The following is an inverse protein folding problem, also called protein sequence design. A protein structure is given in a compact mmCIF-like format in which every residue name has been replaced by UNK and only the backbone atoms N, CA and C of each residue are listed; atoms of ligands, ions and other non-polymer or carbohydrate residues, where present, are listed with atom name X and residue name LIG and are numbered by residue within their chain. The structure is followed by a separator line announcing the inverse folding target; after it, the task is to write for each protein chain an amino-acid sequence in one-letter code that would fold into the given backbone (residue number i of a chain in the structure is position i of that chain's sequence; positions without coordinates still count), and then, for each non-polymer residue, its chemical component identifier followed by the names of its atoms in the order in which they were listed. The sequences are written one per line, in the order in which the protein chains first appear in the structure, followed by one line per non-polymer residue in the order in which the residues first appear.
data_IF_834836909499
#
_entry.id   IF_834836909499
#
_cell.length_a   1.000
_cell.length_b   1.000
_cell.length_c   1.000
_cell.angle_alpha   90.00
_cell.angle_beta   90.00
_cell.angle_gamma   90.00
#
_symmetry.space_group_name_H-M   'P 1'
#
loop_
_entity.id
_entity.type
_entity.pdbx_description
1 polymer ?
#
# COMPACT_ATOMS: atom_id res chain seq x y z
N UNK A 1 -0.65 1.60 -1.39
CA UNK A 1 0.15 0.11 -1.09
C UNK A 1 -1.11 -1.24 -1.01
N UNK A 2 -0.20 -2.34 -1.83
CA UNK A 2 -1.08 -3.33 -2.55
C UNK A 2 -1.07 -4.80 -1.78
N UNK A 3 -1.16 -4.41 -0.32
CA UNK A 3 -0.72 -5.76 0.75
C UNK A 3 0.48 -6.39 0.23
N UNK A 4 -0.25 -7.82 -0.10
CA UNK A 4 0.66 -8.89 -0.34
C UNK A 4 0.98 -9.06 -1.98
N UNK A 5 0.38 -8.48 -2.86
CA UNK A 5 0.54 -8.13 -4.04
C UNK A 5 1.79 -8.25 -5.03
N UNK A 6 2.57 -6.95 -4.64
CA UNK A 6 3.56 -5.74 -4.81
C UNK A 6 4.07 -5.24 -3.48
N UNK A 7 5.82 -5.91 -3.63
CA UNK A 7 6.48 -5.64 -2.14
C UNK A 7 7.61 -4.23 -3.16
N UNK A 8 6.93 -3.15 -3.30
CA UNK A 8 7.45 -2.29 -3.84
C UNK A 8 9.65 -2.39 -4.12
N UNK A 9 9.01 -2.54 -2.70
CA UNK A 9 10.69 -2.03 -1.72
C UNK A 9 11.94 -3.26 -2.44
N UNK A 10 11.70 -4.58 -2.20
CA UNK A 10 12.04 -5.72 -2.57
C UNK A 10 12.16 -5.74 -4.43
N UNK A 11 11.24 -4.61 -5.05
CA UNK A 11 11.10 -5.18 -6.23
C UNK A 11 11.99 -4.20 -7.07
N UNK A 12 11.92 -2.89 -6.41
CA UNK A 12 12.98 -1.28 -6.35
C UNK A 12 14.23 -2.20 -6.57
N UNK A 13 14.92 -3.22 -5.38
CA UNK A 13 16.37 -3.52 -5.45
C UNK A 13 16.87 -3.68 -6.72
N UNK A 14 16.26 -4.43 -7.57
CA UNK A 14 16.62 -4.64 -8.67
C UNK A 14 17.57 -3.58 -8.92
N UNK A 15 16.38 -2.11 -9.81
CA UNK A 15 17.08 -1.14 -9.94
C UNK A 15 17.85 -0.38 -9.61
N UNK A 16 17.84 -0.52 -7.86
CA UNK A 16 18.80 0.24 -7.11
C UNK A 16 19.93 0.78 -7.19
N UNK A 17 20.34 -0.98 -7.32
CA UNK A 17 21.68 -1.05 -7.49
C UNK A 17 22.60 -0.05 -8.38
N UNK A 18 21.71 -0.20 -9.51
CA UNK A 18 22.69 1.49 -10.43
C UNK A 18 22.12 2.55 -10.05
N UNK A 19 21.10 2.69 -9.56
CA UNK A 19 20.88 4.02 -9.42
C UNK A 19 21.53 4.28 -8.00
N UNK A 20 21.90 3.65 -7.26
CA UNK A 20 22.72 4.15 -6.17
C UNK A 20 24.25 4.60 -6.50
N UNK A 21 25.01 3.57 -7.73
CA UNK A 21 26.12 4.33 -8.10
C UNK A 21 26.24 5.54 -8.62
N UNK A 22 24.94 5.92 -9.31
CA UNK A 22 25.15 7.71 -9.82
C UNK A 22 24.74 8.26 -8.68
N UNK A 23 23.74 7.93 -7.81
CA UNK A 23 23.40 9.16 -6.84
C UNK A 23 24.12 8.90 -5.57
N UNK A 24 24.43 8.06 -5.24
CA UNK A 24 24.92 7.96 -3.55
C UNK A 24 25.71 9.00 -3.05
N UNK A 25 26.83 9.55 -3.95
CA UNK A 25 27.31 10.91 -3.59
C UNK A 25 26.59 12.55 -3.37
N UNK A 26 25.53 12.39 -4.02
CA UNK A 26 24.80 13.57 -3.90
C UNK A 26 23.35 13.51 -3.31
N UNK A 27 23.00 12.30 -2.73
CA UNK A 27 21.79 11.73 -2.53
C UNK A 27 21.74 10.85 -1.06
N UNK A 28 21.63 11.36 0.10
CA UNK A 28 21.81 10.30 1.07
C UNK A 28 20.91 9.04 1.08
N UNK A 29 19.86 9.60 0.81
CA UNK A 29 18.99 8.54 0.74
C UNK A 29 19.31 6.96 -0.28
N UNK A 30 20.47 7.35 -1.20
CA UNK A 30 21.19 6.35 -1.44
C UNK A 30 22.29 5.69 -1.43
N UNK A 31 22.60 6.25 0.15
CA UNK A 31 23.58 5.71 1.25
C UNK A 31 23.80 4.09 1.54
N UNK A 32 22.31 3.66 2.25
CA UNK A 32 22.13 2.03 2.19
C UNK A 32 22.49 1.71 1.00
N UNK A 33 22.49 0.33 1.64
CA UNK A 33 22.93 -0.71 0.32
C UNK A 33 21.99 -1.36 -0.55
N UNK A 34 20.77 -1.53 0.56
CA UNK A 34 19.41 -1.70 -0.06
C UNK A 34 18.15 -0.94 0.35
N UNK A 35 17.16 -0.49 -0.49
CA UNK A 35 16.20 0.25 -0.22
C UNK A 35 15.24 -0.31 0.89
N UNK A 36 14.70 0.77 1.68
CA UNK A 36 13.94 0.49 2.98
C UNK A 36 12.86 -0.39 3.15
N UNK A 37 13.07 -1.14 4.09
CA UNK A 37 11.84 -2.43 4.19
C UNK A 37 10.98 -1.95 5.14
N UNK A 38 11.42 -1.91 6.40
CA UNK A 38 11.13 -1.54 7.73
C UNK A 38 9.47 -0.62 7.95
N UNK A 39 9.50 0.20 7.02
CA UNK A 39 8.37 0.94 7.12
C UNK A 39 7.83 0.65 5.83
N UNK A 40 7.74 -0.66 5.04
CA UNK A 40 6.79 -0.83 4.08
C UNK A 40 5.43 -1.41 4.73
N UNK A 41 4.33 -0.87 4.16
CA UNK A 41 3.18 -0.79 4.14
C UNK A 41 2.22 -2.28 3.46
N UNK A 42 2.64 -3.26 3.62
CA UNK A 42 2.73 -5.04 2.91
C UNK A 42 1.95 -5.63 3.76
N UNK A 43 1.95 -6.99 2.92
CA UNK A 43 1.46 -8.24 3.38
C UNK A 43 2.60 -9.55 3.28
N UNK A 44 3.53 -9.42 4.08
CA UNK A 44 4.58 -10.39 3.30
C UNK A 44 4.97 -11.45 4.65
N UNK A 45 4.86 -12.34 4.50
CA UNK A 45 5.20 -13.76 4.95
C UNK A 45 6.59 -14.13 5.06
N UNK A 46 7.58 -14.16 4.14
CA UNK A 46 8.71 -14.24 4.70
C UNK A 46 9.27 -12.94 5.51
N UNK A 47 8.74 -11.86 5.69
CA UNK A 47 9.58 -10.73 6.42
C UNK A 47 8.56 -10.81 7.47
N UNK A 48 7.58 -11.34 7.60
CA UNK A 48 6.79 -11.61 8.90
C UNK A 48 6.10 -10.18 8.91
N UNK A 49 5.61 -9.82 7.82
CA UNK A 49 4.71 -8.92 8.13
C UNK A 49 3.46 -9.37 7.43
N UNK A 50 2.88 -9.10 8.60
CA UNK A 50 0.88 -9.87 8.60
C UNK A 50 -0.42 -8.70 8.05
N UNK A 51 -1.77 -9.32 7.86
CA UNK A 51 -2.34 -8.42 7.72
C UNK A 51 -2.57 -7.12 8.54
N UNK A 52 -2.57 -7.54 9.73
CA UNK A 52 -2.79 -6.79 11.02
C UNK A 52 -1.15 -5.59 11.17
N UNK A 53 -0.20 -5.89 10.29
CA UNK A 53 0.82 -4.53 10.19
C UNK A 53 0.65 -3.61 8.79
N UNK A 54 -0.32 -4.17 8.38
CA UNK A 54 -1.08 -3.55 7.10
C UNK A 54 -1.78 -2.53 7.65
N UNK A 55 -2.80 -3.11 8.18
CA UNK A 55 -4.24 -2.56 8.79
C UNK A 55 -3.15 -1.49 9.43
N UNK A 56 -2.63 -1.35 10.43
CA UNK A 56 -2.68 -0.75 11.46
C UNK A 56 -1.51 0.62 10.78
N UNK A 57 -0.62 -0.02 9.91
CA UNK A 57 0.06 0.60 9.24
C UNK A 57 -0.23 1.91 8.19
N UNK A 58 -1.94 1.44 7.28
CA UNK A 58 -3.12 2.33 6.98
C UNK A 58 -3.41 2.94 7.87
N UNK A 59 -4.16 2.51 9.14
CA UNK A 59 -4.81 3.35 9.93
C UNK A 59 -4.09 4.99 10.49
N UNK A 60 -2.42 4.03 10.84
CA UNK A 60 -1.60 5.52 10.66
C UNK A 60 -1.09 6.55 9.49
N UNK A 61 -1.38 6.30 8.80
CA UNK A 61 -1.52 6.86 7.20
C UNK A 61 -2.74 7.73 7.28
N UNK A 62 -3.88 7.33 7.50
CA UNK A 62 -5.23 7.89 7.28
C UNK A 62 -5.37 8.75 8.89
N UNK A 63 -4.85 8.23 9.86
CA UNK A 63 -5.22 9.25 11.34
C UNK A 63 -4.13 10.71 10.42
N UNK A 64 -2.82 10.65 9.65
CA UNK A 64 -1.96 11.66 9.42
C UNK A 64 -3.12 12.77 8.70
N UNK A 65 -3.17 11.95 7.77
CA UNK A 65 -4.27 12.65 6.54
C UNK A 65 -5.94 13.23 7.40
N UNK A 66 -6.34 12.52 8.57
CA UNK A 66 -7.38 13.00 9.02
C UNK A 66 -6.26 14.28 9.94
N UNK A 67 -5.55 14.31 10.63
CA UNK A 67 -5.34 15.62 11.73
C UNK A 67 -5.02 16.89 10.83
N UNK A 68 -4.78 16.60 9.59
CA UNK A 68 -4.56 18.02 8.49
C UNK A 68 -5.88 17.98 7.48
N UNK A 69 -6.42 17.40 7.79
CA UNK A 69 -7.94 17.60 6.88
C UNK A 69 -8.58 18.64 7.71
N UNK A 70 -9.26 19.76 7.03
CA UNK A 70 -10.60 20.38 7.34
C UNK A 70 -11.67 19.47 8.08
N UNK A 71 -12.47 19.88 9.34
CA UNK A 71 -13.00 19.71 10.04
C UNK A 71 -14.69 18.75 8.88
N UNK A 72 -14.68 19.44 7.86
CA UNK A 72 -15.77 19.74 6.84
C UNK A 72 -15.16 18.93 5.69
N UNK A 73 -13.69 18.68 5.67
CA UNK A 73 -12.81 17.93 4.49
C UNK A 73 -13.29 16.36 3.93
N UNK A 74 -12.92 16.18 2.77
CA UNK A 74 -13.29 15.07 2.68
C UNK A 74 -11.97 13.81 2.04
N UNK A 75 -11.84 12.96 2.26
CA UNK A 75 -10.31 12.36 1.90
C UNK A 75 -11.51 11.32 0.74
N UNK A 76 -10.95 11.50 -0.45
CA UNK A 76 -11.63 10.56 -1.84
C UNK A 76 -10.11 9.71 -2.05
N UNK A 77 -10.17 8.20 -2.09
CA UNK A 77 -9.23 7.62 -2.31
C UNK A 77 -9.29 6.49 -3.48
N UNK A 78 -9.16 5.45 -4.17
CA UNK A 78 -9.33 4.62 -4.64
C UNK A 78 -8.54 3.28 -4.08
N UNK A 79 -9.22 2.40 -4.33
CA UNK A 79 -8.23 0.79 -3.92
C UNK A 79 -9.09 0.16 -4.69
N UNK A 80 -8.00 -1.10 -4.71
CA UNK A 80 -8.17 -2.36 -5.71
C UNK A 80 -7.37 -3.71 -4.94
N UNK A 81 -8.31 -4.32 -4.85
CA UNK A 81 -7.79 -5.74 -4.49
C UNK A 81 -8.81 -6.80 -4.61
N UNK A 82 -7.94 -8.49 -5.15
CA UNK A 82 -8.88 -9.38 -5.39
C UNK A 82 -9.26 -9.83 -4.49
N UNK A 83 -8.49 -10.07 -2.59
CA UNK A 83 -9.19 -11.05 -1.50
C UNK A 83 -10.10 -9.73 -1.00
N UNK A 84 -10.61 -10.38 -0.19
CA UNK A 84 -11.81 -9.53 0.64
C UNK A 84 -11.15 -9.28 2.16
N UNK A 85 -10.22 -10.05 2.66
CA UNK A 85 -9.22 -9.67 3.72
C UNK A 85 -8.75 -8.28 3.44
N UNK A 86 -8.06 -7.77 2.62
CA UNK A 86 -7.36 -6.46 2.54
C UNK A 86 -8.69 -5.46 2.70
N UNK A 87 -9.88 -5.93 1.90
CA UNK A 87 -10.87 -4.50 1.69
C UNK A 87 -11.54 -4.67 3.58
N UNK A 88 -11.05 -5.34 4.05
CA UNK A 88 -12.15 -5.69 5.67
C UNK A 88 -10.64 -4.72 6.86
N UNK A 89 -9.38 -5.43 6.08
CA UNK A 89 -8.44 -4.54 6.53
C UNK A 89 -8.17 -2.94 6.45
N UNK A 90 -8.85 -2.65 4.88
CA UNK A 90 -8.84 -1.12 5.09
C UNK A 90 -10.37 -0.55 5.34
N UNK A 91 -11.21 -0.79 6.00
CA UNK A 91 -12.34 -0.47 6.30
C UNK A 91 -12.39 -0.33 7.57
N UNK A 92 -11.35 -1.24 8.37
CA UNK A 92 -11.08 -1.08 9.92
C UNK A 92 -9.82 -0.20 10.03
N UNK A 93 -9.10 0.04 9.09
CA UNK A 93 -7.88 1.38 9.38
C UNK A 93 -8.94 2.86 8.58
N UNK A 94 -10.07 3.01 7.87
CA UNK A 94 -10.31 4.15 7.77
C UNK A 94 -11.24 4.21 9.24
N UNK A 95 -12.04 3.21 9.93
CA UNK A 95 -12.70 3.71 10.51
C UNK A 95 -12.15 4.18 11.63
N UNK A 96 -10.88 3.22 12.06
CA UNK A 96 -10.09 3.64 13.68
C UNK A 96 -9.08 4.95 13.05
N UNK A 97 -8.96 5.27 12.06
CA UNK A 97 -8.55 6.60 11.87
C UNK A 97 -9.44 7.80 11.93
N UNK A 98 -10.58 7.78 12.57
CA UNK A 98 -11.78 8.43 13.16
C UNK A 98 -12.35 9.07 11.51
N UNK A 99 -12.45 8.50 10.45
CA UNK A 99 -13.34 8.72 9.46
C UNK A 99 -14.79 8.13 9.33
N UNK A 100 -16.11 8.58 8.90
CA UNK A 100 -17.02 7.96 8.63
C UNK A 100 -17.06 7.89 6.86
N UNK A 101 -17.83 6.61 6.49
CA UNK A 101 -18.07 6.49 5.19
C UNK A 101 -18.93 7.24 4.31
N UNK A 102 -18.68 7.83 3.76
CA UNK A 102 -20.12 8.68 3.00
C UNK A 102 -20.48 8.03 1.56
N UNK A 103 -19.34 7.37 0.93
CA UNK A 103 -20.05 6.66 0.09
C UNK A 103 -19.09 6.09 -0.60
N UNK A 104 -19.42 5.01 -1.16
CA UNK A 104 -18.47 3.88 -1.83
C UNK A 104 -19.13 3.49 -2.94
N UNK A 105 -17.98 4.00 -4.28
CA UNK A 105 -18.37 3.41 -5.26
C UNK A 105 -17.76 2.16 -6.12
N UNK A 106 -18.04 0.94 -5.89
CA UNK A 106 -17.97 -0.05 -6.76
C UNK A 106 -17.12 0.02 -8.28
N UNK A 107 -16.11 -0.13 -8.77
CA UNK A 107 -15.94 -0.14 -10.31
C UNK A 107 -15.01 -1.71 -10.70
N UNK A 108 -15.84 -2.17 -11.58
CA UNK A 108 -15.16 -3.02 -12.01
C UNK A 108 -13.99 -2.55 -13.09
N UNK A 109 -12.67 -3.05 -12.29
CA UNK A 109 -11.51 -2.43 -12.93
C UNK A 109 -10.38 -3.63 -13.70
N UNK A 110 -11.24 -4.47 -14.21
CA UNK A 110 -10.60 -5.67 -14.93
C UNK A 110 -11.21 -5.89 -16.11
N UNK A 111 -11.15 -6.08 -17.10
CA UNK A 111 -11.64 -6.66 -18.56
C UNK A 111 -12.36 -8.15 -18.35
N UNK A 112 -13.17 -8.50 -18.65
CA UNK A 112 -13.50 -10.08 -18.48
C UNK A 112 -13.10 -10.82 -19.92
N UNK A 113 -11.98 -10.47 -20.59
CA UNK A 113 -11.16 -11.01 -21.42
C UNK A 113 -9.78 -10.95 -20.90
N UNK A 114 -9.36 -10.95 -19.63
CA UNK A 114 -7.93 -11.04 -19.43
C UNK A 114 -7.36 -12.37 -19.47
N UNK A 115 -6.63 -12.36 -20.09
CA UNK A 115 -5.63 -13.90 -20.03
C UNK A 115 -5.30 -14.33 -18.99
N UNK A 116 -5.00 -13.32 -18.07
CA UNK A 116 -4.41 -13.93 -16.50
C UNK A 116 -5.61 -14.36 -15.52
N UNK A 117 -7.15 -14.56 -15.87
CA UNK A 117 -8.07 -14.85 -15.34
C UNK A 117 -8.49 -16.37 -15.78
N UNK A 118 -7.96 -16.60 -16.99
CA UNK A 118 -8.73 -17.75 -17.63
C UNK A 118 -8.48 -18.96 -16.82
N UNK A 119 -7.43 -19.35 -16.50
CA UNK A 119 -7.00 -20.09 -15.77
C UNK A 119 -7.84 -20.49 -14.35
N UNK A 120 -8.34 -19.24 -13.49
CA UNK A 120 -8.98 -19.35 -12.37
C UNK A 120 -10.63 -19.17 -12.67
N UNK A 121 -11.01 -20.22 -13.41
CA UNK A 121 -12.68 -20.66 -13.58
C UNK A 121 -12.37 -21.82 -13.59
#
# INVERSE_FOLDING_TARGET
PYAGNVNYSELSDFFYVWLRLLLVENYKEFAPELTPKAEEIIENPTRGKTSQDFEEGLTQVFQQCNRVLKDDGLLAFTFHHAEGSAWEALLRAVCNAGYAIESVYPIHGESESSLHLLDKR
#
